data_IF_287684566949
#
_entry.id   IF_287684566949
#
_cell.length_a   1.000
_cell.length_b   1.000
_cell.length_c   1.000
_cell.angle_alpha   90.00
_cell.angle_beta   90.00
_cell.angle_gamma   90.00
#
_symmetry.space_group_name_H-M   'P 1'
#
loop_
_entity.id
_entity.type
_entity.pdbx_description
1 polymer ?
#
# COMPACT_ATOMS: atom_id res chain seq x y z
N UNK A 1 -9.54 -25.21 7.90
CA UNK A 1 -9.83 -24.90 5.98
C UNK A 1 -10.45 -23.60 6.37
N UNK A 2 -9.72 -22.63 5.67
CA UNK A 2 -10.19 -21.50 5.79
C UNK A 2 -11.48 -21.34 4.86
N UNK A 3 -12.50 -20.46 4.91
CA UNK A 3 -13.57 -20.49 4.16
C UNK A 3 -12.57 -19.58 2.70
N UNK A 4 -13.42 -20.17 1.79
CA UNK A 4 -12.73 -19.31 0.50
C UNK A 4 -13.09 -17.63 0.19
N UNK A 5 -11.96 -16.96 0.25
CA UNK A 5 -12.30 -15.67 -0.49
C UNK A 5 -13.18 -14.89 -1.19
N UNK A 6 -14.19 -14.27 -0.72
CA UNK A 6 -15.36 -14.13 -1.84
C UNK A 6 -14.26 -13.20 -3.27
N UNK A 7 -15.23 -13.51 -4.26
CA UNK A 7 -14.80 -12.65 -5.26
C UNK A 7 -14.38 -11.28 -5.35
N UNK A 8 -13.50 -10.35 -6.18
CA UNK A 8 -12.92 -9.21 -6.33
C UNK A 8 -14.37 -8.19 -6.36
N UNK A 9 -15.58 -8.83 -7.26
CA UNK A 9 -16.53 -8.12 -7.72
C UNK A 9 -17.14 -8.19 -6.50
N UNK A 10 -17.70 -9.26 -5.51
CA UNK A 10 -18.18 -9.34 -4.57
C UNK A 10 -17.90 -8.36 -3.45
N UNK A 11 -16.22 -7.95 -3.16
CA UNK A 11 -15.78 -7.14 -2.15
C UNK A 11 -15.84 -5.75 -2.55
N UNK A 12 -15.84 -5.59 -3.84
CA UNK A 12 -16.22 -3.94 -4.36
C UNK A 12 -17.65 -3.76 -4.36
N UNK A 13 -18.92 -4.91 -4.88
CA UNK A 13 -19.96 -4.87 -4.90
C UNK A 13 -20.23 -4.15 -3.49
N UNK A 14 -20.20 -5.05 -2.59
CA UNK A 14 -20.40 -4.78 -0.87
C UNK A 14 -19.76 -2.95 -0.68
N UNK A 15 -18.77 -2.76 -0.90
CA UNK A 15 -18.43 -1.62 -0.45
C UNK A 15 -19.59 -0.29 -1.30
N UNK A 16 -19.67 -0.86 -2.75
CA UNK A 16 -20.47 0.52 -3.37
C UNK A 16 -21.84 0.28 -3.01
N UNK A 17 -22.62 -0.89 -1.91
CA UNK A 17 -23.67 -1.21 -2.11
C UNK A 17 -23.60 -0.44 -0.35
N UNK A 18 -23.01 -0.69 0.38
CA UNK A 18 -22.23 0.26 1.45
C UNK A 18 -22.32 2.22 1.41
N UNK A 19 -23.82 2.84 1.86
CA UNK A 19 -24.29 3.79 1.93
C UNK A 19 -23.20 4.55 2.65
N UNK A 20 -23.25 3.96 3.59
CA UNK A 20 -22.07 4.98 4.69
C UNK A 20 -20.51 5.08 4.34
N UNK A 21 -20.04 4.40 3.26
CA UNK A 21 -18.72 4.41 2.90
C UNK A 21 -18.93 5.30 1.68
N UNK A 22 -17.96 6.29 1.81
CA UNK A 22 -17.82 7.03 0.49
C UNK A 22 -16.24 7.63 0.05
N UNK A 23 -16.21 7.98 -1.05
CA UNK A 23 -14.35 7.84 -0.95
C UNK A 23 -14.25 8.49 -2.91
N UNK A 24 -12.68 8.68 -2.48
CA UNK A 24 -11.75 9.18 -3.57
C UNK A 24 -10.89 8.19 -3.62
N UNK A 25 -10.77 7.58 -5.68
CA UNK A 25 -9.64 7.24 -5.85
C UNK A 25 -8.42 8.08 -6.69
N UNK A 26 -7.27 8.03 -6.28
CA UNK A 26 -6.38 8.76 -7.19
C UNK A 26 -5.42 7.57 -7.46
N UNK A 27 -5.11 7.30 -8.91
CA UNK A 27 -4.50 6.34 -9.34
C UNK A 27 -3.42 7.34 -10.12
N UNK A 28 -2.07 7.30 -9.87
CA UNK A 28 -0.77 7.41 -10.47
C UNK A 28 0.23 6.43 -11.44
N UNK A 29 0.33 6.14 -12.54
CA UNK A 29 0.41 5.28 -12.85
C UNK A 29 0.37 3.72 -12.94
N UNK A 30 0.79 2.89 -13.86
CA UNK A 30 -0.06 0.96 -13.50
C UNK A 30 -1.52 1.27 -14.13
N UNK A 31 -2.04 2.07 -14.87
CA UNK A 31 -3.30 2.10 -14.63
C UNK A 31 -4.65 2.98 -14.20
N UNK A 32 -5.26 2.98 -14.42
CA UNK A 32 -6.82 2.92 -13.76
C UNK A 32 -7.73 2.33 -12.58
N UNK A 33 -7.28 0.94 -12.54
CA UNK A 33 -7.85 -0.34 -12.68
C UNK A 33 -8.62 -0.59 -11.06
N UNK A 34 -8.17 0.17 -10.30
CA UNK A 34 -9.22 0.10 -8.91
C UNK A 34 -10.17 0.98 -9.10
N UNK A 35 -10.13 1.61 -9.79
CA UNK A 35 -11.65 2.72 -10.41
C UNK A 35 -12.38 1.91 -11.38
N UNK A 36 -11.70 1.17 -12.25
CA UNK A 36 -12.17 0.38 -13.65
C UNK A 36 -12.72 -0.93 -12.72
N UNK A 37 -12.60 -1.81 -11.66
CA UNK A 37 -13.25 -2.49 -10.73
C UNK A 37 -14.49 -1.90 -9.82
N UNK A 38 -14.53 -0.79 -9.21
CA UNK A 38 -15.51 -0.24 -8.27
C UNK A 38 -16.72 0.10 -9.61
N UNK A 39 -16.83 0.65 -11.12
CA UNK A 39 -17.31 1.08 -12.20
C UNK A 39 -17.97 -0.37 -12.58
N UNK A 40 -17.27 -1.26 -12.87
CA UNK A 40 -17.78 -2.89 -13.33
C UNK A 40 -18.65 -3.25 -12.86
N UNK A 41 -18.56 -3.42 -11.17
CA UNK A 41 -18.97 -4.11 -10.21
C UNK A 41 -20.41 -3.43 -9.96
N UNK A 42 -20.60 -1.89 -10.93
CA UNK A 42 -22.10 -1.47 -10.58
C UNK A 42 -22.66 -0.91 -8.83
N UNK A 43 -23.08 0.28 -8.89
CA UNK A 43 -23.13 0.83 -7.83
C UNK A 43 -22.38 1.72 -7.18
N UNK A 44 -21.25 2.07 -8.23
CA UNK A 44 -20.46 2.97 -8.10
C UNK A 44 -20.62 4.25 -7.99
N UNK A 45 -21.79 5.20 -8.32
CA UNK A 45 -22.45 6.50 -7.53
C UNK A 45 -22.75 6.42 -6.18
N UNK A 46 -22.92 5.58 -5.23
CA UNK A 46 -23.44 5.41 -3.83
C UNK A 46 -21.75 5.81 -3.34
N UNK A 47 -20.96 5.22 -3.68
CA UNK A 47 -19.65 5.07 -3.05
C UNK A 47 -18.35 6.42 -3.49
N UNK A 48 -17.96 6.45 -4.72
CA UNK A 48 -17.13 6.89 -5.76
C UNK A 48 -17.43 8.09 -5.68
N UNK A 49 -17.04 9.31 -4.66
CA UNK A 49 -16.81 10.69 -5.29
C UNK A 49 -16.49 11.27 -6.24
N UNK A 50 -15.00 10.80 -6.65
CA UNK A 50 -14.58 11.26 -7.65
C UNK A 50 -13.41 9.85 -8.04
N UNK A 51 -12.69 10.03 -9.12
CA UNK A 51 -11.80 9.19 -9.37
C UNK A 51 -10.97 10.11 -9.99
N UNK A 52 -9.77 9.88 -10.37
CA UNK A 52 -8.45 11.01 -10.49
C UNK A 52 -7.27 10.18 -11.48
N UNK A 53 -7.00 10.31 -12.07
CA UNK A 53 -5.41 10.10 -12.55
C UNK A 53 -4.45 11.75 -13.26
N UNK A 54 -3.25 11.82 -12.56
CA UNK A 54 -2.51 12.42 -13.26
C UNK A 54 -1.35 12.33 -13.86
N UNK A 55 -0.83 11.36 -14.87
CA UNK A 55 0.29 10.95 -15.63
C UNK A 55 1.44 12.04 -16.01
N UNK A 56 0.80 13.33 -16.13
CA UNK A 56 2.24 14.11 -16.23
C UNK A 56 2.41 15.03 -15.34
N UNK A 57 3.64 14.86 -15.20
CA UNK A 57 4.90 15.18 -14.07
C UNK A 57 3.67 16.96 -13.54
N UNK A 58 4.15 17.83 -14.58
CA UNK A 58 3.43 19.11 -14.22
C UNK A 58 1.99 19.35 -13.93
N UNK A 59 0.86 18.21 -14.18
CA UNK A 59 -0.66 18.44 -13.94
C UNK A 59 -0.18 17.27 -11.98
N UNK A 60 0.50 16.48 -11.73
CA UNK A 60 0.45 16.01 -10.80
C UNK A 60 1.44 17.05 -9.93
N UNK A 61 2.33 17.44 -10.48
CA UNK A 61 2.58 19.03 -8.88
C UNK A 61 1.96 19.96 -9.37
N UNK A 62 0.95 20.44 -10.02
CA UNK A 62 -0.08 21.51 -9.91
C UNK A 62 -1.11 20.67 -9.19
N UNK A 63 -1.47 19.72 -8.53
CA UNK A 63 -2.26 19.22 -7.53
C UNK A 63 -1.43 19.24 -6.46
N UNK A 64 -0.68 18.58 -6.79
CA UNK A 64 -0.02 17.18 -5.16
C UNK A 64 1.33 18.13 -4.99
N UNK A 65 1.55 19.22 -5.49
CA UNK A 65 3.04 19.69 -5.28
C UNK A 65 4.27 18.59 -6.03
N UNK A 66 4.90 19.56 -5.72
CA UNK A 66 6.66 18.78 -6.30
C UNK A 66 6.99 18.25 -5.02
N UNK A 67 7.55 16.99 -6.03
CA UNK A 67 7.88 15.92 -5.77
C UNK A 67 9.87 15.38 -5.75
N UNK A 68 10.80 15.14 -5.17
CA UNK A 68 11.73 14.65 -5.57
C UNK A 68 11.86 12.88 -6.50
N UNK A 69 10.93 12.44 -6.01
CA UNK A 69 10.85 10.96 -6.69
C UNK A 69 9.22 10.98 -6.78
N UNK A 70 9.11 10.69 -7.72
CA UNK A 70 7.63 10.90 -8.05
C UNK A 70 7.01 9.09 -7.60
N UNK A 71 7.65 8.36 -7.57
CA UNK A 71 6.75 6.70 -7.00
C UNK A 71 8.00 7.04 -5.80
N UNK A 72 7.27 7.51 -4.54
CA UNK A 72 7.72 7.04 -3.43
C UNK A 72 6.54 7.51 -2.47
N UNK A 73 6.64 7.11 -1.10
CA UNK A 73 6.17 7.52 0.22
C UNK A 73 5.83 8.53 0.11
N UNK A 74 6.40 9.53 0.13
CA UNK A 74 5.99 11.22 0.22
C UNK A 74 5.07 10.97 -0.75
N UNK A 75 5.07 10.55 -1.90
CA UNK A 75 4.03 11.44 -3.05
C UNK A 75 2.54 10.66 -2.87
N UNK A 76 2.35 9.28 -2.42
CA UNK A 76 1.41 8.44 -1.76
C UNK A 76 0.60 9.12 -0.35
N UNK A 77 1.31 9.72 -0.01
CA UNK A 77 1.03 10.14 1.48
C UNK A 77 0.65 11.32 1.26
N UNK A 78 0.95 12.52 0.64
CA UNK A 78 0.99 13.72 -0.19
C UNK A 78 -0.71 13.44 -0.76
N UNK A 79 -1.16 12.44 -1.89
CA UNK A 79 -2.14 12.42 -2.66
C UNK A 79 -2.84 12.02 -1.60
N UNK A 80 -2.90 10.76 -0.56
CA UNK A 80 -3.82 10.52 0.42
C UNK A 80 -4.53 11.87 1.00
N UNK A 81 -3.53 12.54 1.76
CA UNK A 81 -3.67 13.73 2.39
C UNK A 81 -4.36 15.05 1.83
N UNK A 82 -4.11 15.28 0.55
CA UNK A 82 -4.56 16.30 -0.31
C UNK A 82 -6.75 15.79 -0.62
N UNK A 83 -6.33 14.45 -0.98
CA UNK A 83 -7.60 13.96 -1.39
C UNK A 83 -8.86 14.08 -0.67
N UNK A 84 -8.20 13.73 0.84
CA UNK A 84 -9.29 13.51 1.78
C UNK A 84 -9.79 14.40 2.48
N UNK A 85 -8.62 15.67 2.31
CA UNK A 85 -8.95 17.29 2.66
C UNK A 85 -10.30 17.62 2.02
N UNK A 86 -9.66 17.34 0.06
CA UNK A 86 -11.00 17.81 -0.75
C UNK A 86 -12.15 17.57 -0.23
N UNK A 87 -12.19 15.95 0.17
CA UNK A 87 -13.30 15.26 -0.16
C UNK A 87 -14.17 15.68 1.14
N UNK A 88 -13.86 16.31 2.08
CA UNK A 88 -13.89 16.53 3.25
C UNK A 88 -14.77 18.08 2.63
N UNK A 89 -13.83 18.96 2.71
CA UNK A 89 -14.16 20.46 2.32
C UNK A 89 -15.62 20.25 1.31
N UNK A 90 -15.69 19.40 0.51
CA UNK A 90 -16.17 19.11 -1.05
C UNK A 90 -17.83 18.33 -0.09
N UNK A 91 -17.98 17.51 1.02
CA UNK A 91 -19.21 17.13 1.06
C UNK A 91 -19.24 16.47 2.41
N UNK A 92 -18.51 17.38 3.47
CA UNK A 92 -19.20 17.15 5.19
C UNK A 92 -20.06 17.68 5.50
N UNK A 93 -20.53 18.80 5.11
CA UNK A 93 -21.84 19.55 5.16
C UNK A 93 -23.03 18.70 5.01
N UNK A 94 -22.54 18.49 3.54
CA UNK A 94 -23.90 17.52 2.89
C UNK A 94 -24.09 16.01 3.47
N UNK A 95 -23.10 15.48 3.94
CA UNK A 95 -23.25 13.64 4.44
C UNK A 95 -22.22 13.55 5.52
N UNK A 96 -21.16 14.06 5.52
CA UNK A 96 -20.34 14.11 6.72
C UNK A 96 -21.08 13.21 8.04
N UNK A 97 -22.24 13.87 8.62
CA UNK A 97 -22.92 12.98 9.83
C UNK A 97 -23.61 11.35 9.40
N UNK A 98 -23.35 11.50 8.36
CA UNK A 98 -24.11 9.24 7.92
C UNK A 98 -23.23 8.87 7.36
N UNK A 99 -21.79 9.17 6.82
CA UNK A 99 -21.04 8.81 6.05
C UNK A 99 -19.45 8.83 6.66
N UNK A 100 -18.77 7.95 6.33
CA UNK A 100 -17.51 7.99 6.91
C UNK A 100 -16.68 7.97 4.97
N UNK A 101 -15.51 9.12 5.57
CA UNK A 101 -15.11 9.02 3.84
C UNK A 101 -13.54 8.50 4.14
N UNK A 102 -13.54 7.87 3.26
CA UNK A 102 -12.15 7.10 2.55
C UNK A 102 -11.22 7.91 1.01
N UNK A 103 -10.13 7.49 1.17
CA UNK A 103 -9.20 7.75 -0.25
C UNK A 103 -8.40 6.81 -0.09
N UNK A 104 -8.40 5.82 -1.44
CA UNK A 104 -7.26 5.27 -1.54
C UNK A 104 -6.41 6.40 -3.18
N UNK A 105 -5.21 5.85 -3.05
CA UNK A 105 -4.06 6.33 -3.50
C UNK A 105 -3.02 5.24 -4.13
N UNK A 106 -2.95 5.28 -4.90
CA UNK A 106 -1.53 4.93 -5.43
C UNK A 106 -0.27 5.73 -6.07
N UNK A 107 0.82 5.70 -6.33
CA UNK A 107 1.73 6.01 -7.21
C UNK A 107 2.65 4.53 -7.66
N UNK A 108 2.60 4.15 -8.72
CA UNK A 108 3.34 3.07 -9.45
C UNK A 108 4.06 3.39 -10.62
N UNK A 109 5.02 3.01 -10.79
CA UNK A 109 6.12 2.47 -11.73
C UNK A 109 6.27 1.08 -12.11
N UNK A 110 5.07 0.96 -13.43
CA UNK A 110 5.09 -0.22 -14.18
C UNK A 110 6.60 -0.73 -14.82
N UNK A 111 6.23 -2.22 -15.18
CA UNK A 111 7.46 -2.61 -15.85
C UNK A 111 7.79 -1.52 -17.30
N UNK A 112 8.92 -0.80 -17.02
CA UNK A 112 9.57 -0.15 -17.74
C UNK A 112 10.36 -1.12 -19.56
N UNK A 113 9.73 -1.36 -20.82
CA UNK A 113 10.41 -1.41 -21.98
C UNK A 113 11.23 -1.53 -21.90
N UNK A 114 11.98 -0.12 -21.75
CA UNK A 114 13.12 0.21 -21.26
C UNK A 114 14.80 -0.30 -20.69
N UNK A 115 14.39 -0.21 -19.25
CA UNK A 115 14.77 -0.62 -18.21
C UNK A 115 14.81 -2.23 -18.03
N UNK A 116 13.97 -3.13 -18.11
CA UNK A 116 13.42 -4.14 -17.65
C UNK A 116 13.95 -4.29 -16.00
N UNK A 117 13.54 -3.59 -15.33
CA UNK A 117 13.49 -3.40 -14.05
C UNK A 117 11.98 -4.09 -13.68
N UNK A 118 11.79 -4.78 -12.27
CA UNK A 118 10.60 -4.66 -12.18
C UNK A 118 9.96 -3.41 -11.45
N UNK A 119 8.59 -3.67 -11.56
CA UNK A 119 7.92 -2.73 -10.95
C UNK A 119 8.06 -2.52 -9.59
N UNK A 120 7.11 -1.38 -8.95
CA UNK A 120 7.57 -0.90 -7.63
C UNK A 120 6.13 0.02 -7.61
N UNK A 121 6.13 0.25 -6.41
CA UNK A 121 4.78 0.76 -6.02
C UNK A 121 4.35 1.11 -4.93
N UNK A 122 3.81 2.50 -4.26
CA UNK A 122 3.09 2.45 -2.96
C UNK A 122 1.87 2.90 -3.32
N UNK A 123 1.16 1.88 -2.80
CA UNK A 123 -0.52 2.22 -2.46
C UNK A 123 -1.04 2.55 -1.02
N UNK A 124 -2.05 3.55 -0.87
CA UNK A 124 -2.34 3.25 0.63
C UNK A 124 -3.92 3.74 0.66
N UNK A 125 -4.71 3.70 1.63
CA UNK A 125 -5.88 3.75 1.77
C UNK A 125 -5.65 4.62 3.54
N UNK A 126 -6.33 5.97 3.03
CA UNK A 126 -6.65 7.13 4.53
C UNK A 126 -8.49 6.67 4.75
N UNK A 127 -9.11 6.56 5.74
CA UNK A 127 -9.96 6.31 5.84
C UNK A 127 -10.62 6.73 7.70
N UNK A 128 -11.99 6.67 7.67
CA UNK A 128 -12.79 7.06 8.75
C UNK A 128 -13.61 5.51 9.45
N UNK A 129 -13.29 5.78 10.61
CA UNK A 129 -14.03 4.09 11.32
C UNK A 129 -15.34 4.33 11.35
N UNK A 130 -15.87 5.86 11.83
CA UNK A 130 -16.63 6.46 12.23
C UNK A 130 -16.91 8.12 11.20
N UNK A 131 -18.12 8.30 11.18
CA UNK A 131 -18.79 10.09 10.74
C UNK A 131 -17.95 10.87 11.50
N UNK A 132 -17.06 11.61 10.61
CA UNK A 132 -16.10 12.79 11.59
C UNK A 132 -15.10 12.07 12.31
N UNK A 133 -15.05 11.11 12.25
CA UNK A 133 -13.41 10.46 13.26
C UNK A 133 -12.30 10.96 11.93
N UNK A 134 -11.31 11.81 13.32
CA UNK A 134 -9.90 11.48 13.19
C UNK A 134 -9.40 10.28 11.82
N UNK A 135 -8.75 10.53 10.58
CA UNK A 135 -8.85 9.54 10.00
C UNK A 135 -7.61 8.47 10.50
N UNK A 136 -7.60 7.14 10.05
CA UNK A 136 -7.08 6.35 10.58
C UNK A 136 -6.12 5.94 8.50
N UNK A 137 -4.87 5.36 8.34
CA UNK A 137 -4.30 5.07 7.40
C UNK A 137 -3.54 3.94 7.71
N UNK A 138 -3.62 3.21 6.49
CA UNK A 138 -2.65 1.84 5.64
C UNK A 138 -1.90 2.39 5.16
N UNK A 139 -0.27 1.93 4.35
CA UNK A 139 0.27 2.22 3.22
C UNK A 139 0.89 1.15 3.08
N UNK A 140 1.09 0.89 1.80
CA UNK A 140 1.74 -0.34 1.56
C UNK A 140 2.90 -0.06 0.42
N UNK A 141 4.28 -0.20 0.55
CA UNK A 141 4.85 -0.88 -0.43
C UNK A 141 4.81 -1.95 -1.12
N UNK A 142 4.94 -2.16 -3.08
CA UNK A 142 4.74 -3.30 -3.44
C UNK A 142 5.77 -3.42 -4.78
N UNK A 143 6.26 -4.58 -4.46
CA UNK A 143 7.30 -5.13 -6.01
C UNK A 143 5.73 -5.92 -7.14
N UNK A 144 5.91 -5.64 -8.15
CA UNK A 144 5.85 -6.43 -9.15
C UNK A 144 6.44 -7.04 -9.88
N UNK A 145 5.73 -8.33 -10.27
CA UNK A 145 7.03 -9.40 -9.88
C UNK A 145 6.86 -9.93 -11.59
N UNK A 146 5.58 -9.56 -12.37
CA UNK A 146 5.51 -9.66 -13.64
C UNK A 146 6.32 -9.31 -14.45
N UNK A 147 6.27 -10.39 -15.55
CA UNK A 147 7.06 -9.99 -16.86
C UNK A 147 6.09 -8.89 -17.66
N UNK A 148 5.15 -8.88 -17.33
CA UNK A 148 4.21 -7.65 -18.63
C UNK A 148 3.31 -6.84 -17.86
N UNK A 149 3.72 -5.60 -18.80
CA UNK A 149 3.07 -4.56 -17.86
C UNK A 149 1.73 -4.75 -17.90
N UNK A 150 0.56 -5.21 -18.90
CA UNK A 150 -0.64 -5.41 -18.24
C UNK A 150 -1.30 -6.30 -16.92
N UNK A 151 0.20 -7.30 -16.68
CA UNK A 151 -0.36 -7.98 -15.42
C UNK A 151 -0.02 -7.21 -14.75
N UNK A 152 0.80 -6.18 -14.18
CA UNK A 152 1.07 -5.13 -13.09
C UNK A 152 -0.04 -4.22 -13.35
N UNK A 153 -0.67 -4.12 -14.04
CA UNK A 153 -1.93 -3.12 -14.34
C UNK A 153 -3.01 -4.13 -13.42
N UNK A 154 -3.66 -5.26 -13.73
CA UNK A 154 -4.28 -6.25 -13.25
C UNK A 154 -3.90 -6.18 -11.69
N UNK A 155 -3.01 -6.54 -11.03
CA UNK A 155 -2.27 -7.27 -9.93
C UNK A 155 -2.58 -5.95 -9.16
N UNK A 156 -2.06 -4.74 -9.99
CA UNK A 156 -2.65 -3.28 -8.49
C UNK A 156 -3.78 -3.31 -8.29
N UNK A 157 -4.61 -3.26 -9.91
CA UNK A 157 -6.38 -3.11 -9.15
C UNK A 157 -6.87 -4.01 -8.35
N UNK A 158 -5.89 -5.42 -8.26
CA UNK A 158 -6.47 -6.89 -7.31
C UNK A 158 -6.27 -6.20 -6.26
N UNK A 159 -4.64 -5.66 -5.70
CA UNK A 159 -4.59 -5.23 -4.67
C UNK A 159 -5.22 -3.95 -3.97
N UNK A 160 -5.26 -3.19 -4.67
CA UNK A 160 -5.97 -1.93 -4.36
C UNK A 160 -7.53 -2.18 -4.07
N UNK A 161 -8.20 -2.67 -4.73
CA UNK A 161 -9.44 -3.43 -4.23
C UNK A 161 -8.93 -4.19 -2.75
N UNK A 162 -8.64 -4.97 -2.54
CA UNK A 162 -8.10 -6.10 -1.79
C UNK A 162 -7.98 -4.67 -0.19
N UNK A 163 -7.28 -3.67 -0.61
CA UNK A 163 -6.62 -2.87 0.17
C UNK A 163 -7.87 -1.97 0.89
N UNK A 164 -8.88 -1.72 -0.30
CA UNK A 164 -9.93 -1.10 0.42
C UNK A 164 -10.80 -0.91 1.08
N UNK A 165 -11.15 -2.89 0.39
CA UNK A 165 -11.81 -3.49 1.53
C UNK A 165 -11.33 -4.10 2.83
N UNK A 166 -10.16 -4.71 2.95
CA UNK A 166 -9.68 -4.63 4.18
C UNK A 166 -9.58 -3.42 5.25
N UNK A 167 -9.77 -2.28 4.95
CA UNK A 167 -9.28 -1.30 5.49
C UNK A 167 -11.02 -0.80 6.25
N UNK A 168 -11.80 -0.95 5.54
CA UNK A 168 -12.76 -0.87 5.44
C UNK A 168 -14.07 -1.47 6.22
N UNK A 169 -13.70 -2.76 6.49
CA UNK A 169 -14.74 -3.96 6.43
C UNK A 169 -13.54 -5.07 7.75
N UNK A 170 -12.24 -5.07 7.41
CA UNK A 170 -11.28 -6.02 8.26
C UNK A 170 -10.01 -4.89 9.30
N UNK A 171 -10.32 -3.85 9.56
CA UNK A 171 -9.41 -3.43 9.66
C UNK A 171 -9.38 -3.59 11.72
N UNK A 172 -10.86 -4.19 12.02
CA UNK A 172 -10.54 -4.90 13.45
C UNK A 172 -9.62 -5.78 14.16
N UNK A 173 -9.30 -6.60 12.63
CA UNK A 173 -8.76 -7.77 12.77
C UNK A 173 -7.17 -7.67 11.91
N UNK A 174 -6.10 -7.35 12.58
CA UNK A 174 -4.75 -6.89 11.60
C UNK A 174 -4.74 -7.97 10.96
N UNK A 175 -4.37 -9.27 11.60
CA UNK A 175 -4.26 -10.69 11.14
C UNK A 175 -5.24 -11.03 9.69
N UNK A 176 -6.39 -10.99 9.94
CA UNK A 176 -7.41 -11.26 8.52
C UNK A 176 -7.10 -10.29 7.84
N UNK A 177 -7.50 -8.71 8.14
CA UNK A 177 -6.69 -7.79 7.24
C UNK A 177 -5.47 -8.50 6.13
N UNK A 178 -4.42 -8.20 7.07
CA UNK A 178 -3.09 -8.58 5.84
C UNK A 178 -3.00 -9.92 5.54
N UNK A 179 -4.04 -10.61 5.43
CA UNK A 179 -3.96 -11.90 4.82
C UNK A 179 -5.16 -12.41 3.72
N UNK A 180 -5.81 -11.00 3.84
CA UNK A 180 -6.92 -10.37 2.63
C UNK A 180 -6.38 -9.93 1.33
N UNK A 181 -5.42 -8.82 1.78
CA UNK A 181 -4.22 -8.54 0.79
C UNK A 181 -3.91 -9.45 -0.41
N UNK A 182 -3.31 -10.63 -0.33
CA UNK A 182 -2.98 -11.58 -1.29
C UNK A 182 -4.27 -12.38 -2.03
N UNK A 183 -5.91 -12.02 -1.50
CA UNK A 183 -6.67 -12.76 -2.50
C UNK A 183 -6.60 -12.44 -3.66
N UNK A 184 -6.81 -13.57 -4.84
CA UNK A 184 -6.70 -13.43 -5.81
C UNK A 184 -5.74 -13.05 -6.46
N UNK A 185 -4.54 -13.25 -5.88
CA UNK A 185 -3.50 -12.63 -5.98
C UNK A 185 -2.59 -14.38 -6.14
N UNK A 186 -1.87 -15.25 -6.99
CA UNK A 186 -1.44 -16.02 -7.23
C UNK A 186 0.36 -15.81 -6.57
N UNK A 187 0.97 -16.49 -6.03
CA UNK A 187 2.35 -16.71 -5.00
C UNK A 187 2.62 -16.12 -6.35
N UNK A 188 3.70 -15.32 -6.12
CA UNK A 188 5.16 -14.74 -6.67
C UNK A 188 4.60 -14.07 -7.65
N UNK A 189 3.52 -13.27 -7.73
CA UNK A 189 3.16 -11.92 -8.33
C UNK A 189 3.87 -10.82 -7.66
N UNK A 190 3.88 -10.42 -6.75
CA UNK A 190 4.13 -9.52 -6.13
C UNK A 190 5.22 -10.04 -4.46
N UNK A 191 5.89 -9.15 -4.40
CA UNK A 191 6.16 -8.85 -2.63
C UNK A 191 5.41 -7.44 -1.99
N UNK A 192 4.52 -8.05 -0.92
CA UNK A 192 4.51 -6.46 -0.08
C UNK A 192 5.69 -6.89 0.95
N UNK A 193 6.62 -5.07 0.26
CA UNK A 193 8.25 -5.41 1.59
C UNK A 193 7.47 -4.32 2.39
N UNK A 194 6.71 -3.85 2.71
CA UNK A 194 6.06 -2.87 3.40
C UNK A 194 4.82 -2.59 3.97
N UNK A 195 4.39 -3.13 5.18
CA UNK A 195 2.95 -2.28 5.67
C UNK A 195 3.07 -1.45 6.66
N UNK A 196 2.71 -0.28 6.89
CA UNK A 196 2.71 0.67 8.14
C UNK A 196 1.09 1.01 7.96
N UNK A 197 0.63 0.99 9.57
CA UNK A 197 -0.79 1.48 10.30
C UNK A 197 -0.27 2.81 10.58
N UNK A 198 -1.31 3.72 10.71
CA UNK A 198 -1.32 5.23 11.76
C UNK A 198 -2.49 5.56 11.88
N UNK A 199 -3.13 6.35 12.78
CA UNK A 199 -3.92 6.49 13.14
C UNK A 199 -5.13 6.31 14.17
N UNK A 200 -6.05 6.58 14.65
CA UNK A 200 -6.67 6.16 16.23
C UNK A 200 -7.15 5.23 15.82
N UNK A 201 -7.26 4.29 14.40
CA UNK A 201 -8.08 3.04 14.21
C UNK A 201 -6.96 1.92 14.57
N UNK A 202 -5.98 2.52 14.91
CA UNK A 202 -4.49 1.30 15.10
C UNK A 202 -3.61 1.90 16.46
N UNK A 203 -4.62 1.62 17.60
CA UNK A 203 -3.97 1.81 19.22
C UNK A 203 -3.04 0.62 18.86
N UNK A 204 -1.57 0.93 19.57
CA UNK A 204 -1.01 0.18 19.78
C UNK A 204 -0.61 -1.07 19.18
N UNK A 205 -0.49 -0.60 17.80
CA UNK A 205 -0.38 -1.46 16.60
C UNK A 205 1.20 -1.35 16.79
N UNK A 206 2.42 -2.86 16.69
CA UNK A 206 3.36 -2.52 16.51
C UNK A 206 3.85 -3.28 14.91
N UNK A 207 3.98 -2.09 14.24
CA UNK A 207 4.50 -2.03 12.40
C UNK A 207 5.23 -3.18 12.09
N UNK A 208 6.13 -3.23 13.44
CA UNK A 208 8.03 -4.59 13.03
C UNK A 208 6.67 -6.05 12.62
N UNK A 209 5.55 -6.07 14.31
CA UNK A 209 5.26 -7.71 13.40
C UNK A 209 4.43 -7.56 13.15
N UNK A 210 3.74 -6.37 12.24
CA UNK A 210 2.93 -6.65 11.59
C UNK A 210 3.41 -6.96 10.05
N UNK A 211 5.08 -6.49 9.75
CA UNK A 211 5.86 -6.78 8.70
C UNK A 211 5.97 -7.98 8.56
N UNK A 212 6.66 -8.05 9.60
CA UNK A 212 6.93 -10.05 10.35
C UNK A 212 5.97 -10.62 9.82
N UNK A 213 4.04 -10.39 9.98
CA UNK A 213 3.33 -11.00 9.60
C UNK A 213 3.00 -11.03 8.19
N UNK A 214 3.28 -10.27 7.08
CA UNK A 214 3.57 -10.30 5.73
C UNK A 214 4.51 -11.89 5.17
N UNK A 215 5.27 -12.02 5.98
CA UNK A 215 6.34 -13.20 5.88
C UNK A 215 5.46 -14.64 6.33
N UNK A 216 4.78 -14.49 7.66
CA UNK A 216 3.85 -15.23 7.82
C UNK A 216 2.42 -15.70 6.56
N UNK A 217 2.38 -15.07 6.46
CA UNK A 217 1.13 -14.71 4.94
C UNK A 217 1.74 -14.80 4.08
N UNK A 218 2.97 -15.49 3.70
CA UNK A 218 3.75 -15.75 2.23
C UNK A 218 3.79 -14.13 1.27
N UNK A 219 3.16 -12.92 1.54
CA UNK A 219 3.32 -11.66 0.61
C UNK A 219 4.30 -11.40 0.62
N UNK A 220 5.37 -11.69 1.22
CA UNK A 220 7.06 -11.36 0.86
C UNK A 220 7.50 -12.40 1.58
N UNK A 221 9.33 -12.40 0.72
CA UNK A 221 9.75 -13.30 1.18
C UNK A 221 10.84 -12.59 2.30
N UNK A 222 11.21 -11.25 2.26
CA UNK A 222 11.41 -10.81 3.37
C UNK A 222 11.15 -9.51 3.73
N UNK A 223 11.40 -8.70 5.16
CA UNK A 223 11.36 -7.23 5.34
C UNK A 223 12.74 -7.07 5.99
N UNK A 224 12.28 -5.31 6.17
CA UNK A 224 13.95 -5.24 6.18
C UNK A 224 13.66 -3.69 7.40
N UNK A 225 14.45 -4.00 8.31
CA UNK A 225 14.81 -3.02 9.47
C UNK A 225 15.97 -2.30 9.63
N UNK A 226 15.90 -0.85 10.12
CA UNK A 226 16.89 -0.13 10.65
C UNK A 226 17.38 -0.66 11.66
N UNK A 227 18.59 0.05 12.43
CA UNK A 227 19.68 -0.06 13.47
C UNK A 227 18.47 -0.01 14.59
N UNK A 228 17.41 1.02 14.78
CA UNK A 228 16.36 1.60 15.40
C UNK A 228 15.35 0.39 15.53
N UNK A 229 15.32 -0.34 14.65
CA UNK A 229 14.20 -1.41 14.22
C UNK A 229 12.91 -0.90 13.53
N UNK A 230 12.81 0.69 13.10
CA UNK A 230 12.24 0.70 12.11
C UNK A 230 12.26 0.19 10.89
N UNK A 231 10.74 0.31 10.19
CA UNK A 231 10.75 -1.10 8.98
C UNK A 231 10.94 0.28 7.74
N UNK A 232 11.90 -0.37 6.97
CA UNK A 232 12.41 0.70 5.78
C UNK A 232 12.32 -0.02 4.68
N UNK A 233 11.69 0.11 3.90
CA UNK A 233 12.04 -0.42 2.15
C UNK A 233 13.44 -0.21 1.97
N UNK A 234 13.94 -1.51 1.64
CA UNK A 234 15.33 -1.89 0.93
C UNK A 234 15.68 -1.01 -0.57
N UNK A 235 14.39 -0.77 -1.13
CA UNK A 235 15.18 0.21 -2.47
C UNK A 235 15.24 1.03 -1.88
N UNK A 236 14.75 2.00 -1.01
CA UNK A 236 15.03 3.17 -1.01
C UNK A 236 16.29 3.27 0.44
N UNK A 237 16.91 2.52 1.20
CA UNK A 237 17.85 2.58 1.98
C UNK A 237 19.48 2.03 1.09
N UNK A 238 18.76 1.48 0.52
CA UNK A 238 20.54 0.31 -0.29
C UNK A 238 20.69 0.99 -1.71
N UNK A 239 19.98 1.97 -2.09
CA UNK A 239 19.86 3.01 -3.35
C UNK A 239 21.32 3.47 -3.44
N UNK A 240 22.28 2.75 -4.64
CA UNK A 240 23.26 2.98 -5.38
C UNK A 240 23.88 3.54 -3.95
N UNK A 241 24.12 2.29 -3.13
CA UNK A 241 24.88 1.90 -1.68
C UNK A 241 25.57 0.97 -2.02
N UNK A 242 27.28 0.94 -1.82
CA UNK A 242 27.66 -0.52 -1.87
C UNK A 242 27.41 -1.46 -0.78
N UNK A 243 26.96 -2.58 -0.76
CA UNK A 243 26.46 -3.04 0.81
C UNK A 243 27.32 -4.22 0.87
N UNK A 244 27.65 -4.19 2.13
CA UNK A 244 28.30 -5.65 2.75
C UNK A 244 27.38 -6.24 3.71
N UNK A 245 27.06 -7.42 3.52
CA UNK A 245 26.18 -8.13 3.82
C UNK A 245 26.56 -9.16 4.36
N UNK A 246 25.99 -9.76 6.07
CA UNK A 246 26.02 -11.03 6.72
C UNK A 246 25.59 -11.80 6.74
N UNK A 247 25.00 -12.80 6.44
CA UNK A 247 23.69 -14.36 6.10
C UNK A 247 23.56 -14.59 7.59
N UNK A 248 22.93 -14.93 8.14
CA UNK A 248 22.84 -15.90 9.27
C UNK A 248 21.89 -15.53 10.16
N UNK A 249 21.87 -16.15 11.63
CA UNK A 249 20.72 -16.28 12.25
C UNK A 249 21.24 -15.85 13.61
N UNK A 250 20.73 -14.83 13.78
CA UNK A 250 21.06 -13.93 15.32
C UNK A 250 20.56 -14.28 16.55
N UNK A 251 20.56 -15.19 17.12
CA UNK A 251 20.54 -15.53 18.48
C UNK A 251 20.47 -16.53 19.11
N UNK A 252 21.61 -16.10 20.05
CA UNK A 252 21.87 -14.48 20.11
C UNK A 252 22.88 -13.97 19.06
N UNK A 253 23.22 -13.00 19.01
CA UNK A 253 24.14 -12.23 18.45
C UNK A 253 25.53 -12.22 19.06
N UNK A 254 26.78 -13.09 18.25
CA UNK A 254 27.92 -13.86 18.72
C UNK A 254 28.95 -12.80 18.80
N UNK A 255 30.41 -13.27 19.49
CA UNK A 255 31.95 -12.48 19.11
C UNK A 255 31.98 -12.96 17.84
N UNK A 256 31.43 -14.09 17.25
CA UNK A 256 31.82 -15.09 15.23
C UNK A 256 31.43 -13.69 14.97
N UNK A 257 30.10 -13.40 14.88
CA UNK A 257 29.25 -12.37 14.27
C UNK A 257 29.87 -11.51 13.90
N UNK A 258 30.40 -10.36 14.90
CA UNK A 258 31.10 -9.34 14.93
C UNK A 258 32.39 -9.47 14.32
N UNK A 259 33.18 -10.00 14.83
CA UNK A 259 34.58 -10.57 14.36
C UNK A 259 34.75 -10.50 12.76
N UNK A 260 33.41 -11.24 12.14
CA UNK A 260 33.13 -11.45 10.97
C UNK A 260 32.78 -10.80 10.22
N UNK A 261 32.32 -9.60 10.55
CA UNK A 261 31.74 -8.32 9.58
C UNK A 261 32.96 -7.16 9.98
N UNK A 262 33.32 -7.26 11.06
CA UNK A 262 34.95 -6.28 11.13
C UNK A 262 35.73 -6.74 10.00
N UNK A 263 36.30 -7.94 10.26
CA UNK A 263 36.90 -8.63 9.22
C UNK A 263 36.95 -8.70 7.62
N UNK A 264 35.91 -8.33 7.60
CA UNK A 264 34.69 -8.07 5.89
C UNK A 264 34.75 -6.69 5.40
N UNK A 265 34.50 -5.78 6.80
CA UNK A 265 34.99 -4.41 6.45
C UNK A 265 36.19 -3.83 5.54
N UNK A 266 37.04 -4.18 6.84
CA UNK A 266 38.47 -4.15 6.80
C UNK A 266 38.78 -4.54 5.57
N UNK A 267 37.95 -5.27 4.48
CA UNK A 267 38.43 -5.78 3.21
C UNK A 267 37.34 -4.95 1.98
N UNK A 268 36.26 -4.19 2.57
CA UNK A 268 35.44 -3.65 1.73
C UNK A 268 35.80 -2.47 1.91
N UNK A 269 36.25 -1.74 2.73
CA UNK A 269 36.45 -0.32 2.66
C UNK A 269 38.11 0.16 1.84
#
# INVERSE_FOLDING_TARGET
MGSKPISLEQKVLQVNLDSTKYGTLAEIGAGQEVARWFFLAGGASGTVAKTISAYDMKFSDAIYGSSHRYVSRERAVTMLEYEFSLLQERLSDARGDNTTFFVFADTVAARSYTRQEDGIGWLGIRFQDHPKAVPSQILVHVRLLDKENVLHQEVIGILGVNLIYAALFLYGDLSTLIQSLGDHLAPGRIDLNLIEFSGPGFPGVDNRLMNLKLIQKELTRAVMFDAHGNIVEPGEILYKKPILVQRGTFRPVTLVHQNMLASAMEQFS
#
